data_IF_703561913464
#
_entry.id   IF_703561913464
#
_cell.length_a   1.000
_cell.length_b   1.000
_cell.length_c   1.000
_cell.angle_alpha   90.00
_cell.angle_beta   90.00
_cell.angle_gamma   90.00
#
_symmetry.space_group_name_H-M   'P 1'
#
loop_
_entity.id
_entity.type
_entity.pdbx_description
1 polymer ?
#
# COMPACT_ATOMS: atom_id res chain seq x y z
N UNK A 1 -12.53 9.41 -2.94
CA UNK A 1 -11.55 8.29 -2.36
C UNK A 1 -10.81 8.81 -0.88
N UNK A 2 -10.07 9.42 -1.58
CA UNK A 2 -8.46 9.78 -1.06
C UNK A 2 -9.23 10.94 0.39
N UNK A 3 -10.55 11.86 0.32
CA UNK A 3 -10.83 12.69 1.51
C UNK A 3 -11.49 11.68 2.35
N UNK A 4 -11.81 10.28 1.96
CA UNK A 4 -12.69 9.40 2.90
C UNK A 4 -11.72 8.84 3.60
N UNK A 5 -10.69 8.26 2.67
CA UNK A 5 -9.09 7.74 3.55
C UNK A 5 -8.62 8.49 4.75
N UNK A 6 -8.17 10.22 4.17
CA UNK A 6 -7.52 11.15 5.40
C UNK A 6 -8.33 11.47 6.26
N UNK A 7 -10.03 11.46 6.22
CA UNK A 7 -10.86 11.29 6.97
C UNK A 7 -10.84 9.93 8.18
N UNK A 8 -10.73 9.18 7.46
CA UNK A 8 -10.80 7.90 8.42
C UNK A 8 -9.23 7.75 8.90
N UNK A 9 -8.23 7.84 8.59
CA UNK A 9 -6.58 8.19 9.46
C UNK A 9 -6.86 8.92 10.36
N UNK A 10 -7.36 10.12 10.20
CA UNK A 10 -7.95 11.23 11.01
C UNK A 10 -8.61 10.71 12.66
N UNK A 11 -9.44 10.69 12.07
CA UNK A 11 -10.32 10.23 12.99
C UNK A 11 -9.96 8.47 13.96
N UNK A 12 -8.81 7.75 13.41
CA UNK A 12 -8.44 6.90 14.28
C UNK A 12 -7.75 6.99 14.95
N UNK A 13 -6.82 8.25 14.52
CA UNK A 13 -5.18 8.35 15.30
C UNK A 13 -5.86 8.34 17.07
N UNK A 14 -5.03 7.34 17.73
CA UNK A 14 -4.83 7.32 19.10
C UNK A 14 -6.23 6.92 19.79
N UNK A 15 -6.64 5.96 18.83
CA UNK A 15 -8.26 4.74 19.56
C UNK A 15 -7.24 3.27 19.20
N UNK A 16 -8.04 2.64 20.16
CA UNK A 16 -7.86 1.13 19.69
C UNK A 16 -8.17 0.58 18.55
N UNK A 17 -7.82 -0.63 18.12
CA UNK A 17 -8.34 -0.75 16.89
C UNK A 17 -10.17 -1.03 16.65
N UNK A 18 -10.84 -1.77 17.46
CA UNK A 18 -11.98 -2.04 18.03
C UNK A 18 -12.94 -0.29 18.16
N UNK A 19 -12.19 0.64 18.79
CA UNK A 19 -13.07 1.66 19.29
C UNK A 19 -12.52 2.79 17.51
N UNK A 20 -11.63 2.54 17.09
CA UNK A 20 -11.34 3.46 16.10
C UNK A 20 -12.54 2.73 14.64
N UNK A 21 -12.44 1.79 14.74
CA UNK A 21 -13.09 0.99 13.55
C UNK A 21 -14.68 1.41 13.72
N UNK A 22 -15.51 1.32 14.87
CA UNK A 22 -16.63 1.49 15.67
C UNK A 22 -17.02 3.05 14.76
N UNK A 23 -16.01 3.83 15.10
CA UNK A 23 -15.81 5.14 14.89
C UNK A 23 -16.01 5.73 13.23
N UNK A 24 -14.74 5.06 12.70
CA UNK A 24 -14.82 5.07 11.57
C UNK A 24 -16.00 4.67 10.37
N UNK A 25 -16.36 3.54 10.74
CA UNK A 25 -17.06 3.04 10.18
C UNK A 25 -18.63 3.76 10.20
N UNK A 26 -19.05 4.77 11.63
CA UNK A 26 -20.11 5.54 11.37
C UNK A 26 -20.26 6.22 10.33
N UNK A 27 -19.15 6.95 10.21
CA UNK A 27 -18.82 8.04 9.54
C UNK A 27 -18.43 7.69 7.75
N UNK A 28 -17.49 7.19 7.94
CA UNK A 28 -17.07 6.86 6.41
C UNK A 28 -17.58 5.54 5.65
N UNK A 29 -18.50 5.04 6.18
CA UNK A 29 -19.32 3.49 5.39
C UNK A 29 -20.50 4.46 5.02
N UNK A 30 -21.34 5.12 5.47
CA UNK A 30 -22.52 5.19 4.77
C UNK A 30 -22.41 6.94 3.88
N UNK A 31 -21.14 6.94 4.21
CA UNK A 31 -20.23 7.83 2.70
C UNK A 31 -20.19 7.39 1.80
N UNK A 32 -18.89 6.12 1.67
CA UNK A 32 -19.29 5.74 0.79
C UNK A 32 -20.43 4.52 -0.24
N UNK A 33 -20.82 4.10 1.06
CA UNK A 33 -22.51 3.69 -0.06
C UNK A 33 -23.26 4.63 -0.65
N UNK A 34 -22.99 5.39 0.11
CA UNK A 34 -23.81 7.08 -0.78
C UNK A 34 -23.19 7.03 -2.37
N UNK A 35 -21.96 6.86 -2.21
CA UNK A 35 -21.60 7.08 -3.60
C UNK A 35 -21.38 5.96 -4.62
N UNK A 36 -22.21 4.97 -3.81
CA UNK A 36 -22.12 3.78 -4.78
C UNK A 36 -21.24 2.35 -4.79
N UNK A 37 -20.72 2.78 -3.44
CA UNK A 37 -19.69 1.54 -3.12
C UNK A 37 -20.55 0.69 -2.38
N UNK A 38 -19.55 -0.63 -2.99
CA UNK A 38 -20.09 -2.12 -2.32
C UNK A 38 -20.37 -1.88 -0.68
N UNK A 39 -21.03 -2.49 0.48
CA UNK A 39 -21.63 -2.28 1.59
C UNK A 39 -20.11 -3.01 2.63
N UNK A 40 -19.69 -4.24 2.24
CA UNK A 40 -18.63 -5.02 2.46
C UNK A 40 -17.25 -4.45 1.97
N UNK A 41 -16.88 -4.11 0.63
CA UNK A 41 -15.93 -2.96 0.41
C UNK A 41 -15.69 -1.79 1.16
N UNK A 42 -16.49 -1.02 1.32
CA UNK A 42 -16.62 0.10 1.85
C UNK A 42 -16.49 -0.19 3.33
N UNK A 43 -17.10 -1.37 4.21
CA UNK A 43 -16.66 -1.71 5.48
C UNK A 43 -14.84 -1.96 5.93
N UNK A 44 -14.11 -3.01 4.78
CA UNK A 44 -13.10 -3.20 4.81
C UNK A 44 -12.41 -1.96 4.40
N UNK A 45 -12.49 -1.18 3.33
CA UNK A 45 -11.81 0.49 3.12
C UNK A 45 -11.70 1.21 4.71
N UNK A 46 -13.07 1.14 5.18
CA UNK A 46 -12.92 1.59 6.81
C UNK A 46 -11.92 1.27 8.13
N UNK A 47 -12.13 0.18 8.14
CA UNK A 47 -11.29 -0.58 8.74
C UNK A 47 -9.62 -0.66 8.26
N UNK A 48 -9.24 -0.55 7.01
CA UNK A 48 -7.84 -0.59 6.73
C UNK A 48 -7.85 0.76 7.36
N UNK A 49 -7.88 1.67 6.93
CA UNK A 49 -7.85 3.12 7.26
C UNK A 49 -7.83 3.52 8.30
N UNK A 50 -8.35 2.55 9.39
CA UNK A 50 -8.61 2.73 10.68
C UNK A 50 -7.34 1.96 11.31
N UNK A 51 -6.90 0.69 10.78
CA UNK A 51 -5.84 0.45 11.47
C UNK A 51 -4.37 1.18 11.06
N UNK A 52 -4.03 1.48 9.96
CA UNK A 52 -3.15 2.67 8.99
C UNK A 52 -3.01 4.06 10.37
N UNK A 53 -3.88 4.59 10.52
CA UNK A 53 -3.39 5.32 11.47
C UNK A 53 -3.13 5.03 13.00
N UNK A 54 -2.84 3.79 13.24
CA UNK A 54 -2.05 3.64 14.21
C UNK A 54 -0.37 3.94 14.11
N UNK A 55 0.02 3.80 12.75
CA UNK A 55 1.41 4.22 12.58
C UNK A 55 1.92 5.12 12.18
N UNK A 56 0.58 6.45 11.58
CA UNK A 56 0.27 7.26 10.81
C UNK A 56 0.63 8.44 12.31
N UNK A 57 2.20 9.58 11.84
CA UNK A 57 2.17 10.75 12.57
C UNK A 57 0.96 11.72 12.49
N UNK A 58 0.97 12.46 13.50
CA UNK A 58 1.59 12.90 14.94
C UNK A 58 1.14 11.37 15.86
N UNK A 59 0.30 10.63 15.88
CA UNK A 59 -0.25 9.80 16.74
C UNK A 59 1.30 8.41 17.07
N UNK A 60 0.81 7.69 16.29
CA UNK A 60 1.45 6.66 15.58
C UNK A 60 2.18 5.52 17.02
N UNK A 61 0.92 5.51 17.78
CA UNK A 61 1.31 4.28 18.96
C UNK A 61 1.99 3.12 18.28
N UNK A 62 1.99 2.44 17.47
CA UNK A 62 2.60 1.12 17.26
C UNK A 62 4.25 1.38 16.89
N UNK A 63 4.06 2.43 16.05
CA UNK A 63 5.58 2.85 15.62
C UNK A 63 6.21 3.44 16.75
N UNK A 64 5.62 4.16 17.74
CA UNK A 64 6.44 5.10 18.62
C UNK A 64 6.84 3.45 20.19
N UNK A 65 5.88 2.56 20.14
CA UNK A 65 6.54 1.37 21.01
C UNK A 65 7.48 0.66 19.99
N UNK A 66 7.35 0.65 18.82
CA UNK A 66 8.40 -0.20 18.65
C UNK A 66 9.88 1.15 18.38
N UNK A 67 9.74 2.13 18.32
CA UNK A 67 10.98 3.02 18.15
C UNK A 67 11.23 3.19 19.94
N UNK A 68 10.76 3.24 20.89
CA UNK A 68 11.22 2.53 22.62
C UNK A 68 12.05 1.41 22.36
N UNK A 69 11.61 0.19 22.22
CA UNK A 69 12.43 -1.13 21.76
C UNK A 69 13.33 -1.13 21.01
N UNK A 70 13.19 -0.27 19.76
CA UNK A 70 14.32 -0.35 19.26
C UNK A 70 15.32 1.46 19.66
N UNK A 71 15.12 1.83 20.77
CA UNK A 71 16.38 3.30 20.71
C UNK A 71 16.36 3.59 20.19
N UNK A 72 15.20 3.95 19.25
CA UNK A 72 15.37 4.78 18.12
C UNK A 72 14.46 6.28 18.82
N UNK A 73 14.74 7.49 17.59
CA UNK A 73 13.94 8.71 17.51
C UNK A 73 12.46 8.13 17.42
N UNK A 74 11.23 8.29 17.80
CA UNK A 74 10.13 8.02 17.85
C UNK A 74 9.77 8.82 16.52
N UNK A 75 9.70 9.70 16.08
CA UNK A 75 9.02 10.71 14.90
C UNK A 75 9.89 10.02 13.68
N UNK A 76 10.95 10.17 14.00
CA UNK A 76 11.84 9.33 12.47
C UNK A 76 11.47 7.93 12.16
N UNK A 77 10.75 7.27 13.13
CA UNK A 77 10.96 5.98 13.16
C UNK A 77 8.93 6.03 12.30
N UNK A 78 8.51 6.78 12.48
CA UNK A 78 7.31 7.30 12.45
C UNK A 78 6.87 7.43 11.32
N UNK A 79 7.74 8.27 10.41
CA UNK A 79 7.56 8.81 9.00
C UNK A 79 8.29 7.59 8.50
N UNK A 80 9.31 7.00 8.75
CA UNK A 80 9.81 5.86 8.12
C UNK A 80 8.64 4.53 8.21
N UNK A 81 7.91 4.60 8.89
CA UNK A 81 7.12 3.43 9.10
C UNK A 81 5.58 3.89 8.23
N UNK A 82 5.88 4.77 7.72
CA UNK A 82 4.47 5.27 6.68
C UNK A 82 5.10 5.33 5.33
N UNK A 83 6.44 5.56 5.18
CA UNK A 83 7.12 5.44 4.03
C UNK A 83 7.27 3.88 3.71
N UNK A 84 7.17 3.07 4.37
CA UNK A 84 7.57 1.98 4.07
C UNK A 84 6.15 0.94 4.32
N UNK A 85 4.96 1.56 4.33
CA UNK A 85 3.54 1.09 4.23
C UNK A 85 2.90 1.80 3.14
N UNK A 86 3.33 3.34 2.57
CA UNK A 86 2.49 3.65 1.05
C UNK A 86 2.32 2.63 -0.09
N UNK A 87 2.98 1.47 -0.39
CA UNK A 87 2.38 0.58 -0.94
C UNK A 87 1.27 -0.27 -0.87
N UNK A 88 1.11 -0.24 0.79
CA UNK A 88 -0.58 -1.06 1.24
C UNK A 88 -1.29 0.31 1.16
N UNK A 89 -1.27 0.98 1.14
CA UNK A 89 -2.52 2.38 0.68
C UNK A 89 -3.24 1.92 -0.04
N UNK A 90 -2.40 1.71 -1.02
CA UNK A 90 -3.88 1.38 -2.09
C UNK A 90 -4.79 0.11 -2.39
N UNK A 91 -4.01 -0.89 -1.31
CA UNK A 91 -5.11 -1.85 -1.35
C UNK A 91 -6.15 -1.39 -0.87
N UNK A 92 -6.86 -0.66 -0.21
CA UNK A 92 -8.16 -0.88 0.57
C UNK A 92 -8.60 0.21 -0.87
N UNK A 93 -8.38 0.83 -1.73
CA UNK A 93 -8.75 1.17 -2.93
C UNK A 93 -9.19 0.05 -3.87
N UNK A 94 -8.40 -0.84 -4.27
CA UNK A 94 -8.99 -2.33 -4.20
C UNK A 94 -10.24 -3.60 -4.30
N UNK A 95 -10.36 -2.93 -2.84
CA UNK A 95 -11.82 -3.52 -2.63
C UNK A 95 -13.09 -2.69 -3.27
N UNK A 96 -12.77 -1.44 -3.11
CA UNK A 96 -13.88 -0.93 -3.91
C UNK A 96 -14.10 -0.92 -5.16
N UNK A 97 -12.94 -1.00 -6.17
CA UNK A 97 -13.01 -1.06 -7.45
C UNK A 97 -13.29 -2.49 -8.22
N UNK A 98 -12.23 -3.68 -7.11
CA UNK A 98 -12.76 -5.44 -7.71
C UNK A 98 -13.05 -5.89 -6.23
N UNK A 99 -14.22 -5.84 -6.46
CA UNK A 99 -15.04 -6.69 -5.48
C UNK A 99 -14.78 -8.15 -5.18
N UNK A 100 -14.17 -8.59 -6.71
CA UNK A 100 -13.58 -10.55 -6.71
C UNK A 100 -12.57 -10.34 -5.22
N UNK A 101 -11.91 -9.62 -4.67
CA UNK A 101 -10.70 -9.35 -3.70
C UNK A 101 -11.02 -9.53 -2.32
N UNK A 102 -12.63 -9.37 -2.26
CA UNK A 102 -13.56 -9.46 -0.88
C UNK A 102 -14.11 -10.44 -1.35
N UNK A 103 -13.78 -11.55 -2.09
CA UNK A 103 -14.51 -13.04 -2.52
C UNK A 103 -15.83 -12.76 -2.67
N UNK A 104 -16.57 -11.75 -3.67
CA UNK A 104 -17.74 -11.25 -4.45
C UNK A 104 -17.50 -11.09 -5.63
N UNK A 105 -17.28 -12.63 -6.48
CA UNK A 105 -16.99 -12.88 -7.58
C UNK A 105 -16.76 -14.57 -8.18
N UNK A 106 -16.28 -14.47 -9.34
CA UNK A 106 -16.02 -15.80 -9.51
C UNK A 106 -14.27 -16.21 -8.73
N UNK A 107 -14.15 -17.53 -8.59
CA UNK A 107 -13.00 -17.78 -8.12
C UNK A 107 -11.62 -18.10 -9.23
N UNK A 108 -12.02 -17.90 -10.18
CA UNK A 108 -10.83 -17.33 -11.02
C UNK A 108 -10.90 -16.37 -11.37
N UNK A 109 -11.42 -14.90 -10.98
CA UNK A 109 -11.26 -13.70 -10.92
C UNK A 109 -10.53 -13.09 -9.45
N UNK A 110 -11.29 -13.64 -8.13
CA UNK A 110 -10.15 -13.92 -7.56
C UNK A 110 -9.12 -14.44 -7.00
N UNK A 111 -8.65 -15.31 -7.88
CA UNK A 111 -7.18 -15.86 -8.02
C UNK A 111 -6.44 -14.67 -8.80
N UNK A 112 -6.97 -13.98 -9.92
CA UNK A 112 -6.20 -12.97 -11.18
C UNK A 112 -5.88 -12.07 -10.29
N UNK A 113 -6.80 -11.49 -9.61
CA UNK A 113 -6.70 -10.16 -9.00
C UNK A 113 -6.43 -9.95 -7.76
N UNK A 114 -5.79 -11.28 -6.81
CA UNK A 114 -5.01 -11.37 -5.53
C UNK A 114 -3.51 -11.66 -6.49
N UNK A 115 -2.86 -12.14 -7.31
CA UNK A 115 -2.02 -12.01 -8.03
C UNK A 115 -1.71 -11.02 -8.57
N UNK A 116 -2.41 -9.79 -9.47
CA UNK A 116 -2.17 -8.83 -9.86
C UNK A 116 -2.02 -8.00 -8.33
N UNK A 117 -2.45 -7.69 -7.17
CA UNK A 117 -2.22 -7.04 -6.03
C UNK A 117 -0.95 -7.21 -5.64
N UNK A 118 -0.19 -8.98 -5.70
CA UNK A 118 0.87 -9.25 -5.12
C UNK A 118 2.05 -8.89 -5.76
N UNK A 119 1.50 -8.28 -7.51
CA UNK A 119 2.94 -8.13 -8.16
C UNK A 119 2.76 -6.54 -8.36
N UNK A 120 1.80 -6.19 -8.26
CA UNK A 120 1.61 -4.37 -8.10
C UNK A 120 2.17 -4.05 -6.80
N UNK A 121 2.07 -4.75 -5.48
CA UNK A 121 2.51 -4.23 -4.16
C UNK A 121 4.21 -4.31 -4.11
N UNK A 122 4.28 -5.67 -4.82
CA UNK A 122 5.68 -5.69 -4.95
C UNK A 122 6.51 -4.86 -5.60
N UNK A 123 5.83 -4.49 -6.72
CA UNK A 123 6.62 -3.22 -7.95
C UNK A 123 6.64 -1.75 -7.23
N UNK A 124 5.30 -1.55 -6.74
CA UNK A 124 4.99 -0.24 -5.85
C UNK A 124 6.14 0.06 -5.04
N UNK A 125 6.37 -1.06 -4.11
CA UNK A 125 7.46 -1.29 -2.80
C UNK A 125 8.89 -0.61 -3.27
N UNK A 126 9.41 -1.11 -4.17
CA UNK A 126 10.71 -1.47 -4.88
C UNK A 126 10.63 -0.24 -5.94
N UNK A 127 9.70 0.81 -6.25
CA UNK A 127 9.55 2.34 -6.66
C UNK A 127 10.04 2.92 -5.09
N UNK A 128 8.95 3.12 -4.24
CA UNK A 128 9.11 3.77 -3.08
C UNK A 128 10.20 3.79 -2.35
N UNK A 129 10.99 2.27 -2.23
CA UNK A 129 12.00 2.12 -1.25
C UNK A 129 13.24 2.72 -2.30
N UNK A 130 13.19 2.63 -3.69
CA UNK A 130 14.25 2.79 -4.42
C UNK A 130 15.26 1.94 -4.78
N UNK A 131 14.87 0.32 -4.20
CA UNK A 131 15.53 -0.80 -4.56
C UNK A 131 14.56 -1.78 -4.40
N UNK A 132 15.07 -2.77 -5.27
CA UNK A 132 14.30 -4.02 -5.70
C UNK A 132 15.88 -5.00 -5.44
N UNK A 133 16.00 -5.36 -6.36
CA UNK A 133 17.82 -6.21 -5.88
C UNK A 133 18.69 -5.71 -5.85
N UNK A 134 18.93 -4.26 -6.63
CA UNK A 134 19.88 -3.08 -6.83
C UNK A 134 19.12 -1.87 -6.80
N UNK A 135 19.89 -1.02 -6.48
CA UNK A 135 19.24 0.98 -6.63
C UNK A 135 18.68 1.06 -7.79
N UNK A 136 17.59 1.68 -7.78
CA UNK A 136 16.46 1.35 -9.07
C UNK A 136 17.07 3.17 -9.52
N UNK A 137 17.23 3.44 -10.93
CA UNK A 137 16.99 4.42 -11.64
C UNK A 137 16.04 5.40 -11.18
N UNK A 138 15.85 6.91 -10.84
CA UNK A 138 14.65 7.77 -10.91
C UNK A 138 13.22 7.47 -11.63
N UNK A 139 14.00 7.30 -12.59
CA UNK A 139 12.91 7.25 -14.11
C UNK A 139 12.08 5.64 -13.47
N UNK A 140 13.19 5.05 -13.60
CA UNK A 140 12.30 3.88 -13.48
C UNK A 140 11.40 3.98 -11.86
N UNK A 141 11.61 4.35 -10.95
CA UNK A 141 11.23 4.04 -9.81
C UNK A 141 10.03 4.52 -10.07
N UNK A 142 9.37 5.88 -10.25
CA UNK A 142 8.20 6.43 -10.89
C UNK A 142 7.56 5.92 -12.19
N UNK A 143 7.71 5.05 -12.73
CA UNK A 143 6.95 4.12 -13.72
C UNK A 143 6.29 2.76 -12.81
N UNK A 144 8.07 2.51 -12.20
CA UNK A 144 7.14 1.34 -11.15
C UNK A 144 6.11 1.86 -10.62
N UNK A 145 6.05 2.95 -9.36
CA UNK A 145 4.84 3.50 -8.82
C UNK A 145 3.52 4.09 -9.02
N UNK A 146 3.92 4.30 -10.57
CA UNK A 146 2.72 4.77 -11.15
C UNK A 146 1.96 3.65 -12.06
N UNK A 147 2.45 2.77 -12.65
CA UNK A 147 1.59 1.48 -13.28
C UNK A 147 1.65 0.55 -12.43
N UNK A 148 2.47 0.36 -11.23
CA UNK A 148 2.03 -0.49 -10.04
C UNK A 148 0.67 -0.39 -9.14
N UNK A 149 0.41 1.13 -9.10
CA UNK A 149 -0.59 1.94 -8.41
C UNK A 149 -1.90 2.22 -9.43
N UNK A 150 -1.84 2.43 -10.35
CA UNK A 150 -2.48 1.77 -11.77
C UNK A 150 -3.21 0.39 -11.79
N UNK A 151 -2.04 -0.63 -11.99
CA UNK A 151 -2.39 -2.20 -11.70
C UNK A 151 -3.02 -2.45 -10.76
N UNK A 152 -3.51 -2.14 -9.60
CA UNK A 152 -3.52 -2.71 -8.44
C UNK A 152 -5.18 -1.77 -8.13
N UNK A 153 -5.64 -0.92 -8.91
CA UNK A 153 -7.14 0.25 -8.68
C UNK A 153 -7.50 -0.95 -9.81
N UNK A 154 -6.86 -0.80 -11.15
CA UNK A 154 -7.79 -1.04 -11.60
C UNK A 154 -8.44 -2.19 -12.31
N UNK A 155 -9.86 -2.57 -12.84
CA UNK A 155 -10.61 -3.71 -13.01
C UNK A 155 -10.33 -4.12 -14.42
N UNK A 156 -9.52 -3.70 -15.23
CA UNK A 156 -9.33 -3.61 -16.66
C UNK A 156 -7.92 -4.70 -16.93
N UNK A 157 -8.82 -5.97 -17.61
CA UNK A 157 -7.73 -7.12 -17.23
C UNK A 157 -6.60 -6.70 -18.46
N UNK A 158 -7.15 -6.40 -19.39
CA UNK A 158 -5.79 -5.70 -20.68
C UNK A 158 -4.92 -4.96 -20.51
N UNK A 159 -5.39 -3.79 -19.20
CA UNK A 159 -4.32 -2.93 -18.52
C UNK A 159 -3.74 -3.60 -17.90
N UNK A 160 -3.97 -4.18 -17.14
CA UNK A 160 -3.79 -4.76 -15.74
C UNK A 160 -1.88 -6.06 -16.37
N UNK A 161 -2.51 -6.75 -17.64
CA UNK A 161 -1.56 -7.39 -18.17
C UNK A 161 -0.26 -6.76 -18.90
N UNK A 162 -0.80 -5.69 -19.79
CA UNK A 162 0.54 -4.37 -19.99
C UNK A 162 1.31 -4.18 -18.93
N UNK A 163 0.58 -3.53 -18.22
CA UNK A 163 1.48 -2.97 -16.69
C UNK A 163 1.87 -4.10 -16.02
N UNK A 164 1.46 -5.39 -16.18
CA UNK A 164 2.16 -6.41 -15.12
C UNK A 164 3.18 -6.84 -16.10
N UNK A 165 3.51 -6.91 -17.71
CA UNK A 165 4.69 -7.18 -18.43
C UNK A 165 5.39 -6.16 -18.38
N UNK A 166 5.20 -4.80 -18.42
CA UNK A 166 6.27 -3.54 -17.92
C UNK A 166 6.93 -3.57 -16.68
N UNK A 167 6.16 -3.84 -15.71
CA UNK A 167 6.14 -3.76 -14.08
C UNK A 167 7.36 -4.79 -13.88
N UNK A 168 7.09 -6.25 -14.30
CA UNK A 168 7.69 -7.44 -14.43
C UNK A 168 9.17 -7.43 -15.48
N UNK A 169 9.10 -6.84 -16.28
CA UNK A 169 9.84 -6.56 -17.83
C UNK A 169 11.29 -5.81 -16.04
N UNK A 170 10.83 -4.60 -15.53
CA UNK A 170 11.41 -3.43 -15.66
C UNK A 170 12.21 -4.21 -13.62
N UNK A 171 11.42 -5.09 -13.16
CA UNK A 171 11.98 -6.20 -12.02
C UNK A 171 13.38 -7.15 -12.67
N UNK A 172 12.81 -7.88 -13.23
CA UNK A 172 13.70 -8.58 -14.06
C UNK A 172 15.09 -8.26 -14.78
N UNK A 173 14.90 -7.17 -15.52
CA UNK A 173 16.03 -6.10 -15.54
C UNK A 173 16.92 -6.02 -14.61
N UNK A 174 16.26 -5.20 -13.44
CA UNK A 174 16.91 -5.05 -12.21
C UNK A 174 17.73 -6.40 -11.63
N UNK A 175 16.91 -7.35 -11.52
CA UNK A 175 17.66 -8.23 -11.03
C UNK A 175 18.59 -8.92 -11.88
N UNK A 176 18.68 -9.25 -13.09
CA UNK A 176 20.03 -9.33 -14.18
C UNK A 176 21.15 -8.82 -13.73
N UNK A 177 21.13 -7.63 -13.65
CA UNK A 177 21.78 -6.21 -13.62
C UNK A 177 22.22 -6.45 -12.40
N UNK A 178 21.66 -6.97 -11.25
CA UNK A 178 21.99 -7.07 -9.99
C UNK A 178 23.52 -8.19 -9.83
N UNK A 179 23.45 -9.27 -10.99
CA UNK A 179 24.56 -10.31 -10.77
C UNK A 179 25.89 -9.63 -10.73
N UNK A 180 25.63 -8.99 -11.43
CA UNK A 180 26.91 -7.72 -11.58
C UNK A 180 27.52 -6.52 -10.52
N UNK A 181 26.36 -6.61 -9.61
CA UNK A 181 26.61 -5.40 -8.60
C UNK A 181 27.25 -5.87 -7.67
N UNK A 182 28.35 -5.23 -7.40
CA UNK A 182 29.23 -5.43 -6.21
C UNK A 182 28.37 -4.13 -4.63
N UNK A 183 27.62 -4.80 -3.72
CA UNK A 183 27.85 -3.51 -2.96
C UNK A 183 28.58 -2.89 -1.97
N UNK A 184 28.52 -1.33 -2.19
CA UNK A 184 29.88 -0.84 -1.77
C UNK A 184 29.74 -1.05 -0.58
N UNK A 185 30.98 -0.58 -0.14
CA UNK A 185 31.49 -1.10 1.18
C UNK A 185 30.70 -0.38 2.08
N UNK A 186 30.41 -1.01 3.33
CA UNK A 186 29.55 -0.55 4.48
C UNK A 186 29.99 1.10 5.20
N UNK A 187 31.03 1.82 4.36
CA UNK A 187 31.51 3.10 4.77
C UNK A 187 30.85 4.25 4.22
N UNK A 188 30.19 4.09 2.81
CA UNK A 188 29.76 5.42 2.01
C UNK A 188 28.36 5.68 2.41
N UNK A 189 27.65 5.31 3.21
CA UNK A 189 26.31 5.45 3.61
C UNK A 189 26.18 6.25 5.26
N UNK A 190 26.58 7.74 5.29
CA UNK A 190 26.41 8.76 6.41
C UNK A 190 25.34 9.83 6.08
#
# INVERSE_FOLDING_TARGET
LPMVMLASIVLGMGLPTSACYIMVAAIAVPALIKMGCNTMASHMFALYFGVFSGITPPVAISAYAAAGLAKSPPMKTGWLAVGLSLPAFIIPDSFIFNPSLILEGTIVGTVWVIFQCIVGIFGMASGVIGCAFRPVAVWERIVLVVLSAFMVVSPNVIACVVCMVIVGGLLITNRIRAKDWTAPEKGAIV
#
